data_IF_813931682347
#
_entry.id   IF_813931682347
#
_cell.length_a   1.000
_cell.length_b   1.000
_cell.length_c   1.000
_cell.angle_alpha   90.00
_cell.angle_beta   90.00
_cell.angle_gamma   90.00
#
_symmetry.space_group_name_H-M   'P 1'
#
loop_
_entity.id
_entity.type
_entity.pdbx_description
1 polymer ?
#
# COMPACT_ATOMS: atom_id res chain seq x y z
N UNK A 1 -13.41 13.31 16.22
CA UNK A 1 -11.86 12.67 16.69
C UNK A 1 -11.23 12.49 15.24
N UNK A 2 -11.32 11.93 14.50
CA UNK A 2 -11.08 11.39 13.31
C UNK A 2 -10.30 12.20 12.36
N UNK A 3 -10.58 13.67 12.64
CA UNK A 3 -9.79 14.48 11.73
C UNK A 3 -8.81 15.17 12.91
N UNK A 4 -9.43 15.31 13.84
CA UNK A 4 -8.96 16.61 15.21
C UNK A 4 -7.82 16.07 15.45
N UNK A 5 -7.73 14.80 15.83
CA UNK A 5 -6.59 14.43 16.60
C UNK A 5 -4.95 14.30 15.45
N UNK A 6 -5.45 14.23 14.03
CA UNK A 6 -3.89 13.90 13.09
C UNK A 6 -3.29 15.25 12.83
N UNK A 7 -4.33 15.98 13.70
CA UNK A 7 -3.83 17.81 13.54
C UNK A 7 -3.20 18.20 14.43
N UNK A 8 -4.22 18.00 15.54
CA UNK A 8 -3.84 18.63 17.23
C UNK A 8 -2.61 17.76 17.35
N UNK A 9 -1.80 16.76 17.37
CA UNK A 9 -0.76 16.11 18.41
C UNK A 9 0.53 16.62 17.19
N UNK A 10 0.28 16.94 16.07
CA UNK A 10 1.37 17.35 15.01
C UNK A 10 2.20 19.10 15.10
N UNK A 11 0.51 19.53 15.40
CA UNK A 11 0.83 20.78 15.46
C UNK A 11 1.15 21.26 17.26
N UNK A 12 0.81 20.02 18.16
CA UNK A 12 1.25 20.62 19.64
C UNK A 12 2.77 20.53 19.25
N UNK A 13 3.15 19.41 19.06
CA UNK A 13 5.23 19.25 18.96
C UNK A 13 5.90 20.04 17.82
N UNK A 14 5.01 21.02 17.15
CA UNK A 14 5.35 22.06 16.19
C UNK A 14 5.66 23.06 17.17
N UNK A 15 5.12 23.20 18.03
CA UNK A 15 4.54 24.44 19.39
C UNK A 15 5.48 24.43 20.49
N UNK A 16 5.86 23.30 20.57
CA UNK A 16 6.37 22.65 22.16
C UNK A 16 7.87 22.78 21.57
N UNK A 17 8.66 23.74 22.00
CA UNK A 17 10.22 23.69 22.16
C UNK A 17 10.85 22.21 22.62
N UNK A 18 11.68 22.01 21.53
CA UNK A 18 12.72 20.90 22.32
C UNK A 18 13.12 20.76 23.78
N UNK A 19 13.24 21.31 24.33
CA UNK A 19 14.17 21.54 25.38
C UNK A 19 13.03 21.45 26.97
N UNK A 20 11.70 21.62 26.66
CA UNK A 20 10.33 21.18 27.06
C UNK A 20 9.98 20.08 26.88
N UNK A 21 10.29 18.87 26.13
CA UNK A 21 10.46 17.64 25.83
C UNK A 21 11.56 16.67 26.48
N UNK A 22 12.55 17.74 27.03
CA UNK A 22 13.64 17.06 27.78
C UNK A 22 14.38 16.74 26.19
N UNK A 23 13.95 16.80 25.05
CA UNK A 23 14.87 16.86 23.37
C UNK A 23 16.08 17.79 22.73
N UNK A 24 16.58 18.48 24.41
CA UNK A 24 17.97 19.76 23.98
C UNK A 24 18.92 19.80 23.05
N UNK A 25 19.07 17.69 22.67
CA UNK A 25 20.19 18.40 21.45
C UNK A 25 19.55 17.89 19.92
N UNK A 26 18.00 18.02 19.90
CA UNK A 26 17.57 18.09 18.42
C UNK A 26 17.54 19.17 17.95
N UNK A 27 18.11 19.33 16.60
CA UNK A 27 17.91 20.16 15.25
C UNK A 27 16.63 20.60 14.89
N UNK A 28 16.32 21.55 14.55
CA UNK A 28 15.49 22.40 14.26
C UNK A 28 14.69 21.32 13.03
N UNK A 29 15.71 20.74 11.97
CA UNK A 29 15.24 19.76 11.08
C UNK A 29 14.96 18.70 11.58
N UNK A 30 15.74 17.95 12.51
CA UNK A 30 14.99 16.97 13.42
C UNK A 30 13.83 17.05 13.75
N UNK A 31 13.66 17.92 14.62
CA UNK A 31 12.10 18.25 15.46
C UNK A 31 11.15 18.51 14.57
N UNK A 32 11.10 19.20 13.05
CA UNK A 32 10.28 19.35 12.27
C UNK A 32 10.18 17.67 11.48
N UNK A 33 10.91 16.77 11.62
CA UNK A 33 10.79 15.52 11.37
C UNK A 33 10.04 14.55 12.14
N UNK A 34 10.34 14.97 13.29
CA UNK A 34 9.43 14.19 14.39
C UNK A 34 8.13 14.60 14.18
N UNK A 35 7.83 15.94 13.73
CA UNK A 35 6.45 16.32 13.79
C UNK A 35 5.60 15.80 12.27
N UNK A 36 6.52 15.44 11.51
CA UNK A 36 5.87 15.19 10.36
C UNK A 36 5.86 13.68 10.09
N UNK A 37 6.91 13.00 11.07
CA UNK A 37 6.45 11.60 11.05
C UNK A 37 5.30 11.22 12.23
N UNK A 38 5.34 12.50 13.12
CA UNK A 38 3.58 11.82 13.79
C UNK A 38 2.39 12.28 12.95
N UNK A 39 2.53 12.78 11.94
CA UNK A 39 1.06 13.08 11.45
C UNK A 39 1.00 12.24 10.11
N UNK A 40 1.99 11.65 10.01
CA UNK A 40 2.26 10.41 9.30
C UNK A 40 1.36 9.25 9.89
N UNK A 41 2.07 8.89 11.19
CA UNK A 41 1.39 7.43 11.88
C UNK A 41 -0.08 8.05 11.82
N UNK A 42 -0.37 9.36 12.12
CA UNK A 42 -1.71 9.88 12.39
C UNK A 42 -2.92 9.27 11.71
N UNK A 43 -1.91 10.22 10.89
CA UNK A 43 -2.94 10.26 9.02
C UNK A 43 -3.30 8.72 8.44
N UNK A 44 -2.19 8.17 8.53
CA UNK A 44 -2.17 6.46 8.01
C UNK A 44 -3.55 5.78 8.58
N UNK A 45 -2.83 5.94 10.42
CA UNK A 45 -3.96 4.89 11.25
C UNK A 45 -5.38 5.53 11.35
N UNK A 46 -5.60 6.26 11.17
CA UNK A 46 -7.07 6.76 11.08
C UNK A 46 -7.76 7.45 10.07
N UNK A 47 -7.11 7.44 8.79
CA UNK A 47 -7.40 7.62 7.44
C UNK A 47 -8.45 8.70 7.11
N UNK A 48 -7.91 10.21 7.76
CA UNK A 48 -8.83 11.39 7.72
C UNK A 48 -9.24 11.33 6.27
N UNK A 49 -8.30 11.36 5.62
CA UNK A 49 -8.17 11.50 3.99
C UNK A 49 -7.66 10.61 3.22
N UNK A 50 -8.07 10.27 2.39
CA UNK A 50 -7.07 9.07 1.36
C UNK A 50 -5.95 8.79 1.44
N UNK A 51 -5.16 7.31 1.49
CA UNK A 51 -3.67 7.77 1.36
C UNK A 51 -2.77 7.87 1.05
N UNK A 52 -3.55 8.25 -0.47
CA UNK A 52 -2.41 8.69 -1.51
C UNK A 52 -2.28 10.28 -1.53
N UNK A 53 -3.62 11.11 -0.70
CA UNK A 53 -3.45 12.37 -0.45
C UNK A 53 -2.80 12.69 0.45
N UNK A 54 -2.63 11.62 1.86
CA UNK A 54 -1.24 11.83 3.13
C UNK A 54 -0.08 11.88 2.12
N UNK A 55 0.31 10.75 1.69
CA UNK A 55 1.07 10.59 1.05
C UNK A 55 2.16 11.95 0.22
N UNK A 56 1.19 12.55 -0.45
CA UNK A 56 1.48 14.04 -1.46
C UNK A 56 1.97 14.92 -0.49
N UNK A 57 0.67 15.08 0.98
CA UNK A 57 0.83 15.84 1.94
C UNK A 57 1.97 15.84 2.29
N UNK A 58 2.20 14.98 2.88
CA UNK A 58 3.46 14.77 3.66
C UNK A 58 4.73 15.58 2.91
N UNK A 59 5.00 14.67 1.60
CA UNK A 59 6.04 15.39 0.98
C UNK A 59 5.93 17.16 0.56
N UNK A 60 4.65 17.17 0.65
CA UNK A 60 4.74 18.80 0.42
C UNK A 60 4.60 19.82 1.88
N UNK A 61 4.77 18.99 2.94
CA UNK A 61 5.19 19.18 4.32
C UNK A 61 6.78 19.42 4.05
N UNK A 62 7.59 18.43 3.85
CA UNK A 62 8.95 17.79 3.72
C UNK A 62 9.33 19.02 2.74
N UNK A 63 8.90 19.07 1.61
CA UNK A 63 9.55 19.93 0.85
C UNK A 63 9.33 21.46 1.36
N UNK A 64 8.40 22.21 2.32
CA UNK A 64 8.15 23.09 2.89
C UNK A 64 8.80 23.61 3.71
N UNK A 65 9.02 22.53 4.65
CA UNK A 65 9.63 23.10 6.31
C UNK A 65 11.20 22.31 6.36
N UNK A 66 11.40 21.21 5.73
CA UNK A 66 13.05 20.85 5.96
C UNK A 66 13.71 20.67 4.30
N UNK A 67 12.96 20.92 3.33
CA UNK A 67 14.09 20.96 2.87
C UNK A 67 15.01 22.25 2.44
N UNK A 68 16.21 21.82 1.13
CA UNK A 68 17.39 22.70 0.60
C UNK A 68 16.63 24.19 0.51
N UNK A 69 15.34 23.92 -0.35
CA UNK A 69 14.35 25.12 -1.11
C UNK A 69 13.51 25.21 0.09
N UNK A 70 12.78 25.25 1.51
CA UNK A 70 12.03 25.39 2.29
C UNK A 70 11.87 26.69 2.32
N UNK A 71 10.87 27.18 2.72
CA UNK A 71 10.60 28.33 3.01
C UNK A 71 11.25 29.45 3.81
N UNK A 72 12.30 30.79 3.05
CA UNK A 72 12.58 31.59 4.07
C UNK A 72 12.63 31.75 5.24
N UNK A 73 11.13 32.58 5.49
CA UNK A 73 11.13 32.80 6.47
C UNK A 73 11.25 32.12 7.92
N UNK A 74 10.92 30.47 7.07
CA UNK A 74 10.92 29.30 8.36
C UNK A 74 12.78 28.99 8.80
N UNK A 75 13.57 29.67 7.84
CA UNK A 75 14.77 29.41 8.22
C UNK A 75 15.46 30.65 8.71
N UNK A 76 14.85 32.01 9.01
CA UNK A 76 15.65 33.27 8.94
C UNK A 76 16.11 32.88 10.91
N UNK A 77 17.02 33.09 11.50
CA UNK A 77 17.03 33.69 12.68
C UNK A 77 17.46 32.41 13.32
N UNK A 78 17.63 31.56 12.96
CA UNK A 78 18.77 30.17 13.47
C UNK A 78 20.03 30.16 13.12
N UNK A 79 20.90 29.78 13.69
CA UNK A 79 22.37 29.77 13.49
C UNK A 79 22.35 27.94 12.89
N UNK A 80 23.61 28.29 11.70
CA UNK A 80 23.51 26.38 10.99
C UNK A 80 23.56 25.64 11.99
N UNK A 81 24.28 25.07 13.24
CA UNK A 81 24.52 24.06 13.99
C UNK A 81 22.66 24.53 14.91
N UNK A 82 21.90 25.03 14.95
CA UNK A 82 20.86 24.68 15.31
C UNK A 82 19.66 24.26 14.13
N UNK A 83 20.36 24.73 12.69
CA UNK A 83 19.11 24.64 12.10
C UNK A 83 19.33 23.15 11.44
N UNK A 84 20.78 22.35 11.63
CA UNK A 84 21.09 20.99 11.30
C UNK A 84 20.87 20.76 9.40
N UNK A 85 20.97 19.72 9.28
CA UNK A 85 21.11 19.51 7.99
C UNK A 85 19.72 19.41 6.81
N UNK A 86 19.94 20.45 6.26
CA UNK A 86 18.61 20.58 5.08
C UNK A 86 18.66 19.35 4.13
N UNK A 87 17.36 18.77 3.94
CA UNK A 87 17.57 17.52 2.90
C UNK A 87 17.48 18.68 1.46
N UNK A 88 17.89 17.84 0.73
CA UNK A 88 17.99 18.13 -0.52
C UNK A 88 16.40 17.85 -1.15
N UNK A 89 15.64 19.11 -2.15
CA UNK A 89 14.27 19.29 -2.36
C UNK A 89 14.24 17.72 -3.69
N UNK A 90 15.42 17.61 -4.39
CA UNK A 90 15.72 16.95 -5.60
C UNK A 90 15.30 15.00 -4.40
N UNK A 91 16.12 15.02 -3.68
CA UNK A 91 15.66 13.74 -2.77
C UNK A 91 14.25 13.05 -2.62
N UNK A 92 13.68 14.06 -1.91
CA UNK A 92 12.71 13.96 -2.06
C UNK A 92 11.49 14.32 -3.05
N UNK A 93 11.08 14.89 -3.85
CA UNK A 93 10.93 14.02 -5.32
C UNK A 93 11.21 13.07 -6.06
N UNK A 94 12.38 12.63 -6.12
CA UNK A 94 13.10 11.44 -6.48
C UNK A 94 11.83 9.88 -5.84
N UNK A 95 10.93 10.04 -5.08
CA UNK A 95 10.38 9.47 -4.03
C UNK A 95 8.89 9.22 -5.01
N UNK A 96 8.65 10.06 -5.83
CA UNK A 96 7.49 9.96 -6.40
C UNK A 96 7.72 9.04 -8.23
N UNK A 97 8.94 9.01 -8.68
CA UNK A 97 9.78 8.32 -9.62
C UNK A 97 10.72 7.30 -9.00
N UNK A 98 10.10 6.31 -8.20
CA UNK A 98 10.95 5.37 -7.70
C UNK A 98 10.92 4.23 -8.74
N UNK A 99 12.00 3.66 -9.02
CA UNK A 99 11.94 2.19 -9.59
C UNK A 99 10.51 0.84 -8.83
N UNK A 100 10.46 1.15 -7.93
CA UNK A 100 9.38 0.82 -7.31
C UNK A 100 8.22 0.76 -8.12
N UNK A 101 7.53 2.24 -7.82
CA UNK A 101 6.30 2.52 -8.72
C UNK A 101 6.03 2.57 -9.68
N UNK A 102 7.70 2.34 -10.72
CA UNK A 102 7.60 1.97 -12.20
C UNK A 102 6.88 1.07 -12.44
N UNK A 103 7.47 -0.04 -11.70
CA UNK A 103 7.49 -1.45 -11.64
C UNK A 103 6.03 -1.62 -11.46
N UNK A 104 5.70 -1.33 -10.39
CA UNK A 104 3.81 -0.91 -9.78
C UNK A 104 2.86 -0.70 -11.24
N UNK A 105 3.29 0.16 -11.68
CA UNK A 105 2.55 0.86 -12.84
C UNK A 105 2.32 -0.11 -14.40
N UNK A 106 3.81 -0.67 -14.81
CA UNK A 106 3.46 -1.52 -15.52
C UNK A 106 3.41 -2.74 -15.08
N UNK A 107 2.87 -3.38 -13.98
CA UNK A 107 2.32 -4.79 -13.63
C UNK A 107 0.70 -4.38 -13.60
N UNK A 108 0.92 -3.48 -13.16
CA UNK A 108 -0.55 -2.48 -13.02
C UNK A 108 -1.76 -2.46 -14.99
N UNK A 109 -0.88 -1.97 -15.85
CA UNK A 109 -0.72 -1.76 -17.24
C UNK A 109 -0.78 -3.39 -17.93
N UNK A 110 0.32 -4.31 -17.28
CA UNK A 110 -0.15 -5.85 -17.67
C UNK A 110 -1.38 -6.51 -17.34
N UNK A 111 -1.81 -6.09 -16.26
CA UNK A 111 -2.59 -6.73 -15.43
C UNK A 111 -3.97 -6.67 -15.98
N UNK A 112 -4.44 -5.09 -16.00
CA UNK A 112 -5.72 -3.72 -16.38
C UNK A 112 -5.73 -4.67 -18.05
N UNK A 113 -4.66 -4.79 -19.22
CA UNK A 113 -4.74 -5.04 -20.59
C UNK A 113 -5.47 -6.83 -20.40
N UNK A 114 -5.11 -7.86 -19.76
CA UNK A 114 -5.30 -9.24 -19.56
C UNK A 114 -6.87 -9.01 -19.24
N UNK A 115 -7.14 -8.46 -18.39
CA UNK A 115 -8.55 -7.89 -18.06
C UNK A 115 -9.80 -7.65 -18.93
N UNK A 116 -9.26 -6.57 -19.82
CA UNK A 116 -9.69 -6.14 -20.63
C UNK A 116 -9.71 -6.96 -21.87
N UNK A 117 -8.79 -7.75 -22.55
CA UNK A 117 -9.49 -8.71 -23.69
C UNK A 117 -9.61 -10.40 -22.96
N UNK A 118 -10.29 -10.02 -21.69
CA UNK A 118 -10.38 -11.17 -20.83
C UNK A 118 -9.60 -13.05 -21.01
N UNK A 119 -8.29 -12.66 -20.90
CA UNK A 119 -7.03 -13.29 -21.18
C UNK A 119 -6.89 -14.15 -20.17
N UNK A 120 -7.13 -13.41 -18.82
CA UNK A 120 -7.11 -13.86 -17.21
C UNK A 120 -8.61 -15.01 -17.04
N UNK A 121 -10.02 -14.25 -17.55
CA UNK A 121 -11.14 -15.29 -17.16
C UNK A 121 -10.89 -16.55 -18.44
N UNK A 122 -10.24 -16.56 -19.62
CA UNK A 122 -10.27 -17.73 -20.28
C UNK A 122 -9.14 -18.53 -19.72
N UNK A 123 -7.92 -17.72 -19.61
CA UNK A 123 -7.06 -19.04 -18.64
C UNK A 123 -7.11 -19.63 -17.60
N UNK A 124 -7.84 -19.34 -16.59
CA UNK A 124 -8.47 -19.75 -15.28
C UNK A 124 -9.55 -21.08 -15.79
N UNK A 125 -10.37 -20.66 -16.43
CA UNK A 125 -11.44 -21.65 -17.70
C UNK A 125 -10.63 -23.03 -17.91
N UNK A 126 -9.12 -22.57 -18.60
CA UNK A 126 -8.53 -23.53 -19.40
C UNK A 126 -8.01 -24.31 -18.04
N UNK A 127 -7.45 -23.76 -17.16
CA UNK A 127 -6.65 -24.26 -16.57
C UNK A 127 -7.54 -25.31 -14.73
N UNK A 128 -8.76 -24.64 -15.02
CA UNK A 128 -10.06 -25.52 -14.34
C UNK A 128 -9.72 -26.68 -14.69
N UNK A 129 -9.71 -26.75 -16.10
CA UNK A 129 -10.48 -28.09 -16.62
C UNK A 129 -9.98 -29.44 -16.14
N UNK A 130 -8.25 -29.32 -15.98
CA UNK A 130 -7.95 -31.19 -15.32
C UNK A 130 -8.61 -31.53 -13.94
N UNK A 131 -9.05 -30.12 -13.08
CA UNK A 131 -9.27 -30.74 -11.82
C UNK A 131 -10.84 -30.99 -12.07
N UNK A 132 -11.53 -31.58 -12.60
CA UNK A 132 -12.52 -32.72 -13.15
C UNK A 132 -14.14 -32.07 -12.24
N UNK A 133 -14.43 -32.64 -12.05
CA UNK A 133 -16.19 -32.44 -11.38
C UNK A 133 -16.44 -32.35 -9.82
N UNK A 134 -15.34 -33.55 -9.54
CA UNK A 134 -14.84 -33.33 -7.64
C UNK A 134 -14.85 -32.20 -6.97
N UNK A 135 -15.79 -31.60 -6.10
CA UNK A 135 -15.52 -30.37 -5.90
C UNK A 135 -14.58 -30.22 -4.79
N UNK A 136 -13.41 -31.45 -4.12
CA UNK A 136 -12.60 -31.45 -3.63
C UNK A 136 -11.58 -30.92 -4.24
N UNK A 137 -10.92 -31.37 -5.57
CA UNK A 137 -10.29 -31.13 -6.52
C UNK A 137 -10.78 -29.61 -6.93
N UNK A 138 -11.89 -29.53 -7.60
CA UNK A 138 -12.17 -28.36 -8.09
C UNK A 138 -11.97 -26.96 -7.38
N UNK A 139 -11.87 -27.02 -6.09
CA UNK A 139 -11.53 -26.44 -4.44
C UNK A 139 -10.03 -25.83 -4.99
N UNK A 140 -9.39 -27.16 -4.97
CA UNK A 140 -7.97 -26.80 -4.96
C UNK A 140 -7.19 -26.28 -6.51
N UNK A 141 -7.89 -26.65 -6.92
CA UNK A 141 -7.96 -25.90 -8.70
C UNK A 141 -8.03 -24.30 -8.37
N UNK A 142 -8.99 -24.33 -7.53
CA UNK A 142 -9.96 -22.82 -7.24
C UNK A 142 -8.32 -22.01 -6.95
N UNK A 143 -8.12 -22.54 -5.62
CA UNK A 143 -7.08 -22.39 -4.66
C UNK A 143 -5.65 -21.75 -5.44
N UNK A 144 -5.32 -22.53 -6.26
CA UNK A 144 -3.78 -22.91 -6.66
C UNK A 144 -3.80 -21.94 -8.39
N UNK A 145 -4.88 -21.88 -8.86
CA UNK A 145 -5.19 -20.41 -9.70
C UNK A 145 -5.18 -19.30 -9.34
N UNK A 146 -5.88 -19.57 -8.13
CA UNK A 146 -6.40 -17.87 -7.89
C UNK A 146 -5.19 -17.58 -6.71
N UNK A 147 -4.08 -18.11 -6.44
CA UNK A 147 -2.75 -18.03 -5.73
C UNK A 147 -1.91 -17.42 -7.12
N UNK A 148 -1.25 -18.31 -8.05
CA UNK A 148 -0.68 -18.20 -9.36
C UNK A 148 -1.55 -17.15 -9.96
N UNK A 149 -2.38 -16.03 -10.01
CA UNK A 149 -3.43 -14.67 -10.76
C UNK A 149 -2.37 -13.99 -9.73
N UNK A 150 -2.88 -14.21 -8.55
CA UNK A 150 -2.32 -13.14 -7.24
C UNK A 150 -0.97 -12.56 -7.24
N UNK A 151 -0.23 -13.36 -8.01
CA UNK A 151 0.88 -13.16 -7.91
C UNK A 151 1.38 -11.86 -8.93
N UNK A 152 0.45 -11.94 -9.68
CA UNK A 152 0.72 -10.67 -11.03
C UNK A 152 -0.39 -9.92 -11.07
N UNK A 153 -1.73 -10.27 -10.27
CA UNK A 153 -2.56 -8.89 -10.08
C UNK A 153 -3.18 -8.93 -8.96
N UNK A 154 -3.71 -7.93 -8.47
CA UNK A 154 -4.27 -7.21 -6.81
C UNK A 154 -4.41 -8.57 -6.34
N UNK A 155 -4.56 -8.93 -5.30
CA UNK A 155 -5.55 -9.67 -4.40
C UNK A 155 -6.65 -9.58 -4.76
N UNK A 156 -7.50 -8.10 -4.41
CA UNK A 156 -8.63 -7.72 -4.66
C UNK A 156 -9.41 -7.68 -6.22
N UNK A 157 -8.37 -7.80 -6.99
CA UNK A 157 -8.87 -7.83 -8.50
C UNK A 157 -9.02 -9.38 -9.16
N UNK A 158 -8.03 -10.24 -8.82
CA UNK A 158 -7.67 -11.74 -8.83
C UNK A 158 -9.16 -12.40 -7.88
N UNK A 159 -9.90 -11.62 -6.88
CA UNK A 159 -10.70 -12.60 -5.56
C UNK A 159 -11.59 -11.82 -6.59
N UNK A 160 -12.23 -10.77 -7.23
CA UNK A 160 -13.50 -10.92 -7.48
C UNK A 160 -13.54 -11.54 -8.92
N UNK A 161 -12.50 -11.86 -9.84
CA UNK A 161 -12.16 -12.09 -10.81
C UNK A 161 -12.87 -13.56 -10.69
N UNK A 162 -11.67 -14.35 -9.55
CA UNK A 162 -12.46 -15.75 -9.51
C UNK A 162 -13.92 -16.37 -8.64
N UNK A 163 -13.76 -15.30 -7.73
CA UNK A 163 -15.73 -15.48 -7.62
C UNK A 163 -16.39 -15.65 -8.66
N UNK A 164 -16.64 -14.61 -9.49
CA UNK A 164 -17.02 -14.47 -10.90
C UNK A 164 -17.03 -15.41 -11.56
N UNK A 165 -16.00 -16.08 -11.99
CA UNK A 165 -15.82 -17.60 -12.17
C UNK A 165 -16.79 -18.76 -11.46
N UNK A 166 -17.10 -18.55 -9.73
CA UNK A 166 -16.83 -19.49 -8.83
C UNK A 166 -18.97 -19.28 -8.93
N UNK A 167 -19.70 -18.14 -9.32
CA UNK A 167 -20.47 -17.93 -9.29
C UNK A 167 -21.82 -19.24 -10.21
N UNK A 168 -21.82 -19.43 -11.25
CA UNK A 168 -22.63 -20.69 -11.84
C UNK A 168 -22.17 -21.87 -10.40
N UNK A 169 -20.99 -22.21 -10.00
CA UNK A 169 -20.79 -23.37 -9.34
C UNK A 169 -21.20 -23.52 -8.01
N UNK A 170 -21.32 -21.81 -7.77
CA UNK A 170 -22.37 -21.75 -6.12
C UNK A 170 -24.09 -22.30 -6.23
N UNK A 171 -24.46 -22.52 -7.41
CA UNK A 171 -25.74 -22.20 -7.73
C UNK A 171 -26.56 -24.08 -7.46
N UNK A 172 -25.06 -24.89 -7.29
CA UNK A 172 -25.10 -26.50 -7.74
C UNK A 172 -25.65 -26.55 -5.94
N UNK A 173 -24.93 -25.93 -5.28
CA UNK A 173 -25.03 -25.63 -3.70
C UNK A 173 -26.48 -25.27 -2.99
N UNK A 174 -27.15 -25.80 -1.94
CA UNK A 174 -28.19 -25.46 -1.48
C UNK A 174 -27.66 -23.71 -0.17
N UNK A 175 -28.24 -23.44 -0.07
CA UNK A 175 -27.73 -21.98 0.32
C UNK A 175 -26.96 -22.22 1.79
N UNK A 176 -27.89 -22.84 2.67
CA UNK A 176 -26.73 -23.31 3.87
C UNK A 176 -25.25 -24.00 3.89
N UNK A 177 -25.63 -24.38 2.91
CA UNK A 177 -24.05 -25.83 2.76
C UNK A 177 -22.81 -25.60 3.24
N UNK A 178 -22.39 -25.48 4.02
CA UNK A 178 -21.13 -25.10 4.81
C UNK A 178 -20.23 -25.66 3.46
N UNK A 179 -20.24 -26.15 2.76
CA UNK A 179 -19.29 -26.32 1.47
C UNK A 179 -19.45 -24.47 0.65
N UNK A 180 -20.59 -24.40 0.57
CA UNK A 180 -20.71 -23.14 -0.32
C UNK A 180 -19.98 -21.69 0.12
N UNK A 181 -20.00 -21.86 1.86
CA UNK A 181 -18.94 -20.78 2.65
C UNK A 181 -17.64 -21.15 2.24
N UNK A 182 -17.16 -22.47 2.07
CA UNK A 182 -15.68 -22.95 2.09
C UNK A 182 -15.13 -22.46 0.54
N UNK A 183 -16.30 -22.60 -0.60
CA UNK A 183 -15.69 -22.42 -1.50
C UNK A 183 -15.25 -20.67 -1.61
N UNK A 184 -16.09 -19.78 -1.33
CA UNK A 184 -16.16 -18.68 -1.41
C UNK A 184 -15.00 -18.10 -0.48
N UNK A 185 -15.14 -18.67 0.79
CA UNK A 185 -13.54 -18.59 1.36
C UNK A 185 -12.34 -18.77 0.74
N UNK A 186 -12.29 -19.98 0.50
CA UNK A 186 -10.96 -20.50 -0.19
C UNK A 186 -10.21 -19.38 -0.96
N UNK A 187 -11.02 -18.65 -1.69
CA UNK A 187 -10.56 -18.06 -2.67
C UNK A 187 -9.43 -16.54 -2.22
N UNK A 188 -10.12 -15.85 -1.70
CA UNK A 188 -9.69 -14.77 -0.82
C UNK A 188 -8.52 -15.15 -0.52
N UNK A 189 -8.45 -16.10 1.13
CA UNK A 189 -7.31 -16.55 1.39
C UNK A 189 -6.26 -17.15 0.51
N UNK A 190 -6.34 -18.08 -0.96
CA UNK A 190 -5.47 -18.36 -1.82
C UNK A 190 -5.12 -17.06 -2.52
N UNK A 191 -5.80 -15.87 -2.71
CA UNK A 191 -5.38 -14.89 -3.28
C UNK A 191 -4.48 -13.95 -2.31
N UNK A 192 -4.61 -13.76 -0.97
CA UNK A 192 -3.83 -12.98 -0.10
C UNK A 192 -2.28 -14.28 0.04
N UNK A 193 -2.14 -15.55 0.09
CA UNK A 193 -1.02 -16.29 0.26
C UNK A 193 -0.45 -16.09 -1.33
N UNK A 194 -1.04 -15.98 -2.43
CA UNK A 194 -0.26 -15.91 -3.54
C UNK A 194 0.11 -14.27 -3.96
N UNK A 195 -0.27 -13.47 -3.16
CA UNK A 195 0.15 -12.42 -3.48
C UNK A 195 1.54 -11.87 -2.50
N UNK A 196 1.85 -13.02 -1.87
CA UNK A 196 3.07 -12.51 -0.69
C UNK A 196 4.19 -13.51 -1.88
N UNK A 197 3.81 -14.34 -2.71
CA UNK A 197 4.60 -15.25 -4.35
C UNK A 197 5.61 -14.19 -4.85
N UNK A 198 5.36 -13.03 -5.23
CA UNK A 198 6.13 -11.99 -6.59
C UNK A 198 6.19 -11.04 -5.54
N UNK A 199 7.20 -10.07 -6.15
CA UNK A 199 7.24 -8.66 -5.54
C UNK A 199 6.50 -7.99 -6.01
N UNK A 200 5.57 -8.34 -7.33
CA UNK A 200 4.97 -7.64 -8.08
C UNK A 200 3.31 -7.79 -7.30
N UNK A 201 2.77 -8.65 -6.44
CA UNK A 201 1.90 -9.29 -6.38
C UNK A 201 0.83 -8.03 -4.92
N UNK A 202 1.88 -7.65 -4.49
CA UNK A 202 1.64 -6.27 -2.98
C UNK A 202 2.45 -5.92 -2.69
N UNK A 203 1.72 -3.95 -2.22
CA UNK A 203 3.15 -2.91 -2.30
C UNK A 203 4.01 -3.30 -1.31
N UNK A 204 3.58 -4.11 0.13
CA UNK A 204 4.38 -4.66 0.82
C UNK A 204 5.83 -5.14 0.49
N UNK A 205 5.75 -6.19 -0.38
CA UNK A 205 6.75 -7.21 -1.36
C UNK A 205 7.61 -6.39 -1.66
N UNK A 206 7.35 -5.38 -2.50
CA UNK A 206 8.58 -4.31 -3.36
C UNK A 206 9.25 -3.33 -2.63
N UNK A 207 8.25 -2.76 -1.37
CA UNK A 207 8.82 -1.73 -0.29
C UNK A 207 9.83 -2.66 0.72
N UNK A 208 9.43 -4.49 0.10
CA UNK A 208 10.57 -5.31 1.73
C UNK A 208 11.90 -5.40 0.74
N UNK A 209 11.78 -5.54 -0.84
CA UNK A 209 13.15 -5.64 -2.11
C UNK A 209 13.96 -4.55 -1.54
N UNK A 210 13.39 -3.71 -1.54
CA UNK A 210 14.14 -1.60 -1.36
C UNK A 210 14.89 -2.02 -0.57
N UNK A 211 14.84 -2.50 0.48
CA UNK A 211 15.87 -2.50 1.53
C UNK A 211 16.71 -4.08 2.05
N UNK A 212 16.26 -4.58 1.09
CA UNK A 212 16.99 -6.22 1.25
C UNK A 212 18.20 -6.35 -0.38
N UNK A 213 17.52 -5.63 -1.17
CA UNK A 213 18.57 -5.47 -2.00
C UNK A 213 19.30 -4.31 -2.71
#
# INVERSE_FOLDING_TARGET
>A
MKYLIPLAIPITLWLTPPEMMGLSDLTLVQHRMLMIFSLAVLCWILEPIPIFATSVFLIFMELLLVSNKSVIWLRQGFEEHQLGVLLPYEELLKSFASPIIMLFLGGFFLAIAATKYRLDRNLARVLLRPFGNNPRFVMLGLMLITAVFSMFMSNTATTALMLAILAPVLNLFHPEDPARVGFILSIPLAANIGGVGTPIGTPPNAVAMKYLT
#
